data_IF_965298239483
#
_entry.id   IF_965298239483
#
_cell.length_a   1.000
_cell.length_b   1.000
_cell.length_c   1.000
_cell.angle_alpha   90.00
_cell.angle_beta   90.00
_cell.angle_gamma   90.00
#
_symmetry.space_group_name_H-M   'P 1'
#
loop_
_entity.id
_entity.type
_entity.pdbx_description
1 polymer ?
#
# COMPACT_ATOMS: atom_id res chain seq x y z
N UNK A 1 -38.64 -10.81 24.83
CA UNK A 1 -37.41 -10.51 25.06
C UNK A 1 -36.40 -11.45 24.71
N UNK A 2 -37.51 -13.10 25.73
CA UNK A 2 -36.68 -14.15 25.70
C UNK A 2 -35.92 -14.60 24.06
N UNK A 3 -36.93 -14.73 23.05
CA UNK A 3 -36.65 -14.97 21.87
C UNK A 3 -35.86 -13.87 21.00
N UNK A 4 -35.66 -13.04 21.53
CA UNK A 4 -34.77 -11.70 21.07
C UNK A 4 -33.16 -12.47 21.51
N UNK A 5 -33.41 -12.24 22.80
CA UNK A 5 -31.64 -13.06 22.72
C UNK A 5 -31.01 -14.28 22.50
N UNK A 6 -32.13 -15.20 22.01
CA UNK A 6 -31.88 -16.50 21.66
C UNK A 6 -31.51 -16.08 20.12
N UNK A 7 -31.96 -15.43 19.47
CA UNK A 7 -31.82 -14.99 18.05
C UNK A 7 -30.61 -14.14 17.93
N UNK A 8 -30.17 -13.14 18.88
CA UNK A 8 -28.65 -12.59 19.47
C UNK A 8 -27.91 -13.67 19.92
N UNK A 9 -27.99 -14.93 20.38
CA UNK A 9 -27.02 -15.17 20.78
C UNK A 9 -26.74 -16.52 19.57
N UNK A 10 -27.87 -16.56 18.83
CA UNK A 10 -27.66 -17.56 17.76
C UNK A 10 -26.49 -17.06 16.70
N UNK A 11 -26.98 -15.94 16.38
CA UNK A 11 -26.25 -14.97 15.32
C UNK A 11 -25.28 -14.56 15.98
N UNK A 12 -24.88 -14.62 17.06
CA UNK A 12 -23.29 -14.26 17.86
C UNK A 12 -22.58 -15.52 17.03
N UNK A 13 -23.17 -17.39 17.53
CA UNK A 13 -22.17 -18.39 17.59
C UNK A 13 -22.68 -18.57 16.26
N UNK A 14 -23.45 -18.32 15.12
CA UNK A 14 -23.04 -18.00 13.54
C UNK A 14 -21.73 -17.28 13.21
N UNK A 15 -21.55 -16.28 13.38
CA UNK A 15 -20.34 -15.49 13.44
C UNK A 15 -19.64 -15.73 13.87
N UNK A 16 -19.31 -16.16 14.95
CA UNK A 16 -18.02 -16.59 14.98
C UNK A 16 -17.31 -18.39 14.54
N UNK A 17 -18.24 -18.80 14.42
CA UNK A 17 -18.01 -19.48 13.37
C UNK A 17 -18.13 -19.69 11.56
N UNK A 18 -17.86 -18.07 11.47
CA UNK A 18 -17.92 -17.70 10.17
C UNK A 18 -18.81 -18.21 8.83
N UNK A 19 -19.95 -18.41 9.76
CA UNK A 19 -21.71 -18.35 9.31
C UNK A 19 -21.90 -17.03 9.20
N UNK A 20 -21.87 -15.98 8.13
CA UNK A 20 -22.16 -15.19 8.18
C UNK A 20 -23.69 -14.81 7.51
N UNK A 21 -24.12 -15.38 6.76
CA UNK A 21 -25.26 -14.92 6.34
C UNK A 21 -26.38 -15.16 7.31
N UNK A 22 -26.25 -16.53 8.34
CA UNK A 22 -27.13 -17.08 8.98
C UNK A 22 -26.72 -16.32 10.29
N UNK A 23 -25.91 -15.62 10.51
CA UNK A 23 -25.57 -14.58 11.75
C UNK A 23 -26.47 -13.24 11.15
N UNK A 24 -26.49 -13.02 10.01
CA UNK A 24 -26.95 -11.71 9.36
C UNK A 24 -28.92 -11.86 9.45
N UNK A 25 -29.24 -12.93 9.58
CA UNK A 25 -30.69 -13.55 9.11
C UNK A 25 -31.23 -13.20 10.56
N UNK A 26 -30.09 -14.10 11.36
CA UNK A 26 -30.03 -14.03 13.00
C UNK A 26 -30.68 -12.66 13.53
N UNK A 27 -30.19 -11.86 13.47
CA UNK A 27 -29.65 -10.51 14.04
C UNK A 27 -31.00 -9.54 13.16
N UNK A 28 -31.01 -9.80 11.87
CA UNK A 28 -32.46 -8.99 11.14
C UNK A 28 -33.77 -9.69 11.37
N UNK A 29 -34.06 -11.34 12.29
CA UNK A 29 -34.99 -11.43 12.67
C UNK A 29 -35.32 -10.92 14.17
N UNK A 30 -34.39 -11.02 14.65
CA UNK A 30 -33.92 -10.30 16.17
C UNK A 30 -34.47 -8.91 16.10
N UNK A 31 -34.23 -8.22 15.16
CA UNK A 31 -34.52 -6.71 14.96
C UNK A 31 -35.90 -6.18 14.46
N UNK A 32 -36.85 -7.18 13.61
CA UNK A 32 -38.14 -7.27 13.92
C UNK A 32 -38.62 -7.19 15.22
N UNK A 33 -38.15 -7.85 15.99
CA UNK A 33 -38.72 -8.39 17.10
C UNK A 33 -38.42 -7.14 18.51
N UNK A 34 -37.45 -6.83 18.01
CA UNK A 34 -37.02 -5.59 18.95
C UNK A 34 -36.09 -4.16 18.06
N UNK A 35 -36.87 -3.24 17.60
CA UNK A 35 -36.23 -2.63 16.59
C UNK A 35 -35.22 -1.49 17.06
N UNK A 36 -35.66 -1.36 18.53
CA UNK A 36 -34.88 -0.15 19.32
C UNK A 36 -33.49 -0.53 20.18
N UNK A 37 -33.18 -2.09 19.74
CA UNK A 37 -32.44 -2.76 20.63
C UNK A 37 -31.01 -2.19 19.73
N UNK A 38 -30.26 -1.44 20.26
CA UNK A 38 -28.82 -0.69 19.53
C UNK A 38 -28.22 -1.93 19.65
N UNK A 39 -27.95 -2.86 19.81
CA UNK A 39 -26.74 -4.19 20.64
C UNK A 39 -27.06 -4.90 19.16
N UNK A 40 -28.36 -5.18 18.67
CA UNK A 40 -28.38 -5.52 17.58
C UNK A 40 -28.03 -5.28 16.78
N UNK A 41 -28.19 -3.72 15.84
CA UNK A 41 -27.62 -3.16 14.88
C UNK A 41 -25.85 -3.53 14.86
N UNK A 42 -25.37 -2.78 16.37
CA UNK A 42 -24.04 -3.13 16.27
C UNK A 42 -23.21 -4.60 15.86
N UNK A 43 -24.13 -5.71 16.25
CA UNK A 43 -23.53 -6.61 15.91
C UNK A 43 -24.15 -7.24 14.20
N UNK A 44 -25.13 -6.89 13.81
CA UNK A 44 -25.38 -6.81 12.60
C UNK A 44 -24.32 -5.88 11.65
N UNK A 45 -24.06 -5.14 11.96
CA UNK A 45 -23.05 -4.17 11.56
C UNK A 45 -21.58 -4.29 11.34
N UNK A 46 -21.12 -5.52 12.54
CA UNK A 46 -20.00 -5.87 12.78
C UNK A 46 -20.04 -7.42 11.38
N UNK A 47 -21.11 -8.03 11.58
CA UNK A 47 -21.45 -9.21 10.61
C UNK A 47 -21.32 -8.46 9.20
N UNK A 48 -22.18 -7.49 8.50
CA UNK A 48 -21.81 -6.64 7.48
C UNK A 48 -20.49 -6.33 7.09
N UNK A 49 -19.68 -5.56 7.83
CA UNK A 49 -18.36 -5.28 8.08
C UNK A 49 -17.62 -6.93 7.32
N UNK A 50 -17.79 -8.09 8.11
CA UNK A 50 -16.99 -9.24 7.96
C UNK A 50 -17.56 -9.89 6.17
N UNK A 51 -19.03 -9.35 6.18
CA UNK A 51 -19.35 -9.48 4.89
C UNK A 51 -18.57 -8.80 3.42
N UNK A 52 -17.89 -7.86 4.08
CA UNK A 52 -17.70 -6.70 2.98
C UNK A 52 -18.71 -5.59 2.63
N UNK A 53 -19.88 -5.95 3.16
CA UNK A 53 -20.80 -4.97 2.88
C UNK A 53 -21.02 -3.58 3.61
N UNK A 54 -19.66 -2.80 3.46
CA UNK A 54 -19.26 -1.93 4.17
C UNK A 54 -20.44 -0.59 4.38
N UNK A 55 -21.49 -0.59 3.40
CA UNK A 55 -22.34 0.30 3.08
C UNK A 55 -23.56 0.05 4.43
N UNK A 56 -24.37 -0.99 4.10
CA UNK A 56 -24.89 -1.35 5.00
C UNK A 56 -24.33 -1.71 6.81
N UNK A 57 -23.10 -1.71 6.71
CA UNK A 57 -22.42 -1.73 8.18
C UNK A 57 -22.62 -0.59 8.76
N UNK A 58 -22.11 0.51 7.98
CA UNK A 58 -22.08 1.82 8.04
C UNK A 58 -23.78 2.59 8.64
N UNK A 59 -24.73 1.59 7.72
CA UNK A 59 -26.15 2.30 7.34
C UNK A 59 -26.35 1.48 9.47
N UNK A 60 -25.99 0.58 9.90
CA UNK A 60 -26.01 -0.37 10.89
C UNK A 60 -25.28 0.65 12.15
N UNK A 61 -24.23 1.27 11.92
CA UNK A 61 -23.60 1.86 12.82
C UNK A 61 -23.97 3.06 13.08
N UNK A 62 -24.64 3.89 12.14
CA UNK A 62 -25.15 5.09 12.49
C UNK A 62 -26.73 4.40 13.25
N UNK A 63 -27.53 3.62 13.27
CA UNK A 63 -28.49 3.27 13.99
C UNK A 63 -28.43 2.88 14.76
N UNK A 64 -27.42 2.32 15.40
CA UNK A 64 -26.82 2.01 16.84
C UNK A 64 -26.36 3.42 17.44
N UNK A 65 -25.95 4.51 17.05
CA UNK A 65 -25.56 5.54 17.69
C UNK A 65 -26.76 6.13 18.10
N UNK A 66 -27.60 6.69 16.61
CA UNK A 66 -28.79 7.06 17.00
C UNK A 66 -29.79 6.44 17.96
N UNK A 67 -30.15 5.12 18.34
CA UNK A 67 -30.86 4.67 19.32
C UNK A 67 -30.05 4.69 20.95
N UNK A 68 -28.30 4.52 21.00
CA UNK A 68 -27.37 4.86 21.99
C UNK A 68 -26.35 5.98 21.67
N UNK A 69 -27.01 7.31 21.37
CA UNK A 69 -25.30 7.93 21.79
C UNK A 69 -24.78 8.40 22.72
N UNK A 70 -24.87 7.33 23.96
CA UNK A 70 -23.59 7.49 24.90
C UNK A 70 -22.50 6.25 25.15
N UNK A 71 -22.95 5.33 24.25
CA UNK A 71 -21.97 4.24 23.84
C UNK A 71 -20.97 3.92 23.01
N UNK A 72 -19.98 4.13 23.24
CA UNK A 72 -18.96 3.99 22.52
C UNK A 72 -18.76 3.07 21.45
N UNK A 73 -19.22 1.93 21.58
CA UNK A 73 -19.05 0.53 20.72
C UNK A 73 -19.64 1.17 19.55
N UNK A 74 -21.15 2.09 19.49
CA UNK A 74 -21.89 2.05 18.15
C UNK A 74 -21.18 2.86 17.44
N UNK A 75 -19.99 4.58 18.04
CA UNK A 75 -19.23 4.80 17.24
C UNK A 75 -18.05 3.52 16.52
N UNK A 76 -17.28 3.21 17.24
CA UNK A 76 -16.65 2.11 17.29
C UNK A 76 -17.22 1.29 15.56
N UNK A 77 -18.31 1.38 15.76
CA UNK A 77 -18.96 0.57 14.74
C UNK A 77 -19.17 1.28 12.89
N UNK A 78 -19.41 2.74 13.28
CA UNK A 78 -20.19 3.52 12.48
C UNK A 78 -18.97 3.97 11.78
N UNK A 79 -17.33 4.10 12.85
CA UNK A 79 -16.11 4.36 12.44
C UNK A 79 -15.73 3.65 11.48
N UNK A 80 -15.41 1.95 11.96
CA UNK A 80 -14.63 1.10 10.92
C UNK A 80 -15.96 1.02 10.03
N UNK A 81 -16.56 1.21 9.73
CA UNK A 81 -17.09 0.90 8.37
C UNK A 81 -17.07 2.11 7.22
N UNK A 82 -16.54 3.50 7.66
CA UNK A 82 -16.09 4.77 7.26
C UNK A 82 -14.46 4.56 6.44
N UNK A 83 -14.17 3.31 7.42
CA UNK A 83 -12.62 3.35 7.28
C UNK A 83 -12.78 2.16 6.33
N UNK A 84 -13.32 1.55 6.03
CA UNK A 84 -13.40 0.43 4.50
C UNK A 84 -13.97 0.82 3.10
N UNK A 85 -15.21 1.65 3.51
CA UNK A 85 -15.59 3.12 2.74
C UNK A 85 -14.64 3.78 2.16
N UNK A 86 -13.12 3.98 2.67
CA UNK A 86 -12.14 5.16 2.81
C UNK A 86 -12.60 6.60 3.42
N UNK A 87 -13.61 6.62 3.99
CA UNK A 87 -14.21 7.85 4.20
C UNK A 87 -13.53 8.17 5.74
N UNK A 88 -11.94 8.47 5.59
CA UNK A 88 -11.64 8.90 6.67
C UNK A 88 -11.64 9.99 7.86
N UNK A 89 -11.59 11.07 7.05
CA UNK A 89 -12.19 12.37 7.84
C UNK A 89 -13.44 12.14 8.22
N UNK A 90 -14.38 11.64 7.97
CA UNK A 90 -15.36 11.22 8.25
C UNK A 90 -15.55 10.39 9.73
N UNK A 91 -14.95 8.97 9.54
CA UNK A 91 -14.13 8.16 10.90
C UNK A 91 -13.53 8.63 12.24
N UNK A 92 -12.50 9.89 11.45
CA UNK A 92 -12.20 10.49 12.40
C UNK A 92 -12.99 11.59 13.01
N UNK A 93 -13.77 11.73 12.79
CA UNK A 93 -14.60 12.94 13.10
C UNK A 93 -15.76 11.98 13.86
N UNK A 94 -16.10 10.65 13.47
CA UNK A 94 -17.04 9.85 14.45
C UNK A 94 -16.24 9.11 15.71
N UNK A 95 -14.78 8.97 15.80
CA UNK A 95 -13.91 8.67 16.96
C UNK A 95 -13.99 10.12 17.97
N UNK A 96 -13.57 11.38 17.62
CA UNK A 96 -14.06 12.49 18.06
C UNK A 96 -15.56 12.64 18.65
N UNK A 97 -16.32 12.36 18.29
CA UNK A 97 -18.31 12.39 18.47
C UNK A 97 -18.27 11.46 19.72
N UNK A 98 -17.69 10.36 19.55
CA UNK A 98 -17.90 9.14 20.47
C UNK A 98 -16.86 9.63 21.89
N UNK A 99 -15.62 10.03 21.66
CA UNK A 99 -15.12 10.19 22.68
C UNK A 99 -15.50 11.73 23.37
N UNK A 100 -16.59 12.09 23.21
CA UNK A 100 -17.60 13.36 23.81
C UNK A 100 -18.07 12.86 24.99
N UNK A 101 -18.68 11.59 24.74
CA UNK A 101 -19.53 10.68 25.41
C UNK A 101 -18.50 9.63 26.32
N UNK A 102 -17.50 9.24 25.81
CA UNK A 102 -16.92 8.14 26.45
C UNK A 102 -15.28 8.79 26.65
N UNK A 103 -14.48 9.75 27.23
CA UNK A 103 -13.84 10.45 27.03
C UNK A 103 -12.71 9.25 27.62
N UNK A 104 -12.68 8.28 28.28
CA UNK A 104 -11.34 7.13 28.58
C UNK A 104 -12.26 5.46 27.90
N UNK A 105 -12.21 6.03 26.56
CA UNK A 105 -13.07 4.60 26.46
C UNK A 105 -11.22 4.27 25.16
N UNK A 106 -10.78 3.41 25.71
CA UNK A 106 -9.65 3.19 24.73
C UNK A 106 -9.65 2.53 23.07
N UNK A 107 -10.48 2.33 22.60
CA UNK A 107 -10.87 1.81 21.48
C UNK A 107 -11.58 2.87 20.35
N UNK A 108 -11.87 4.01 20.68
CA UNK A 108 -12.00 5.08 20.72
C UNK A 108 -10.79 5.76 20.49
N UNK A 109 -10.28 5.97 21.72
CA UNK A 109 -8.81 6.79 21.22
C UNK A 109 -7.75 5.88 20.68
N UNK A 110 -7.71 4.65 20.38
CA UNK A 110 -6.97 3.89 19.56
C UNK A 110 -7.05 4.49 17.74
N UNK A 111 -8.46 3.96 17.91
CA UNK A 111 -9.06 4.40 16.41
C UNK A 111 -8.96 5.60 15.89
N UNK A 112 -9.20 6.84 16.84
CA UNK A 112 -8.89 8.41 16.56
C UNK A 112 -7.38 8.25 16.12
N UNK A 113 -6.31 7.90 17.05
CA UNK A 113 -4.80 7.87 16.70
C UNK A 113 -4.59 6.99 15.49
N UNK A 114 -5.12 6.16 15.44
CA UNK A 114 -4.84 5.53 13.82
C UNK A 114 -5.62 5.97 12.39
N UNK A 115 -6.24 6.80 12.58
CA UNK A 115 -7.18 7.92 11.80
C UNK A 115 -6.46 8.97 11.61
N UNK A 116 -5.91 9.33 12.44
CA UNK A 116 -4.47 10.90 12.53
C UNK A 116 -3.50 10.44 11.67
N UNK A 117 -2.91 9.19 12.24
CA UNK A 117 -1.49 8.58 11.67
C UNK A 117 -1.69 8.82 10.18
N UNK A 118 -2.85 8.09 9.57
CA UNK A 118 -3.34 7.54 8.45
C UNK A 118 -3.30 8.58 7.06
N UNK A 119 -3.73 10.01 7.96
CA UNK A 119 -3.80 11.25 7.48
C UNK A 119 -2.82 12.17 7.57
N UNK A 120 -2.30 11.89 8.35
CA UNK A 120 -0.68 12.72 8.62
C UNK A 120 -0.04 11.74 7.40
N UNK A 121 0.23 10.55 7.69
CA UNK A 121 1.04 9.82 5.98
C UNK A 121 0.42 10.30 4.76
N UNK A 122 -0.85 10.29 4.67
CA UNK A 122 -1.31 10.60 3.20
C UNK A 122 -1.21 12.23 3.14
N UNK A 123 -0.81 12.98 4.17
CA UNK A 123 -0.28 14.08 3.93
C UNK A 123 0.90 14.05 3.80
N UNK A 124 1.99 13.38 4.41
CA UNK A 124 3.36 13.10 3.95
C UNK A 124 3.69 12.72 2.53
N UNK A 125 3.25 11.43 2.41
CA UNK A 125 2.85 11.57 0.87
C UNK A 125 2.54 12.22 -0.19
N UNK A 126 1.71 13.30 0.23
CA UNK A 126 1.22 13.96 -0.57
C UNK A 126 2.20 15.20 -1.45
N UNK A 127 2.83 14.91 -2.96
CA UNK A 127 3.76 15.77 -3.29
C UNK A 127 3.72 17.22 -2.86
N UNK A 128 2.38 17.63 -3.22
CA UNK A 128 2.06 19.16 -3.18
C UNK A 128 2.07 19.75 -1.66
N UNK A 129 2.74 18.82 -0.90
CA UNK A 129 2.29 19.45 1.19
C UNK A 129 3.79 18.81 1.47
N UNK A 130 5.53 19.20 0.90
CA UNK A 130 6.83 19.12 1.30
C UNK A 130 6.83 20.08 1.58
N UNK A 131 7.82 20.06 2.37
CA UNK A 131 8.53 21.63 3.02
C UNK A 131 8.94 22.77 1.98
N UNK A 132 9.64 22.03 1.11
CA UNK A 132 10.37 22.64 -0.06
C UNK A 132 9.24 23.37 -0.67
N UNK A 133 8.54 23.00 -1.26
CA UNK A 133 7.29 22.86 -2.59
C UNK A 133 7.62 24.38 -3.35
N UNK A 134 7.36 25.38 -2.75
CA UNK A 134 7.74 26.61 -3.49
C UNK A 134 8.58 26.96 -4.27
N UNK A 135 10.34 26.78 -3.28
CA UNK A 135 11.64 26.73 -3.46
C UNK A 135 11.67 25.54 -4.88
N UNK A 136 11.26 24.65 -4.88
CA UNK A 136 11.22 23.47 -6.05
C UNK A 136 10.42 23.66 -7.25
N UNK A 137 9.75 24.23 -6.93
CA UNK A 137 8.89 24.92 -8.12
C UNK A 137 9.41 26.08 -8.28
N UNK A 138 10.09 27.26 -8.19
CA UNK A 138 10.64 27.98 -8.75
C UNK A 138 11.70 27.49 -9.36
N UNK A 139 12.75 26.72 -8.77
CA UNK A 139 13.52 26.33 -9.52
C UNK A 139 13.64 25.69 -10.68
N UNK A 140 12.43 24.99 -11.07
CA UNK A 140 12.18 24.96 -12.31
C UNK A 140 11.70 25.79 -13.34
N UNK A 141 11.94 25.86 -14.92
CA UNK A 141 11.85 26.97 -15.65
C UNK A 141 10.06 26.66 -15.38
N UNK A 142 9.42 25.68 -15.83
CA UNK A 142 8.17 25.53 -16.55
C UNK A 142 7.37 25.56 -15.87
N UNK A 143 7.47 25.12 -14.26
CA UNK A 143 6.75 25.65 -12.59
C UNK A 143 6.95 26.88 -12.16
N UNK A 144 8.19 27.67 -12.71
CA UNK A 144 8.03 28.96 -12.33
C UNK A 144 7.16 30.14 -13.21
N UNK A 145 7.28 29.78 -14.52
CA UNK A 145 6.20 30.47 -15.64
C UNK A 145 4.84 30.49 -14.75
N UNK A 146 4.02 29.17 -14.45
CA UNK A 146 2.96 28.86 -14.03
C UNK A 146 2.46 29.65 -12.39
N UNK A 147 4.03 30.00 -11.72
CA UNK A 147 3.62 30.43 -10.45
C UNK A 147 2.88 32.12 -10.27
N UNK A 148 3.61 32.55 -11.93
CA UNK A 148 3.10 34.02 -12.17
C UNK A 148 1.07 34.19 -12.05
N UNK A 149 0.78 32.86 -12.70
CA UNK A 149 -0.80 32.76 -12.10
C UNK A 149 -1.64 32.81 -11.06
N UNK A 150 -2.23 33.22 -10.17
CA UNK A 150 -3.01 33.55 -9.27
C UNK A 150 -3.69 32.42 -9.58
N UNK A 151 -4.37 31.59 -9.99
CA UNK A 151 -5.46 30.71 -10.29
C UNK A 151 -4.33 29.33 -10.38
N UNK A 152 -3.26 29.20 -10.48
CA UNK A 152 -2.34 28.12 -10.78
C UNK A 152 -2.11 27.98 -8.80
N UNK A 153 -2.14 29.39 -8.23
CA UNK A 153 -1.57 29.29 -6.63
C UNK A 153 -2.84 28.50 -6.38
N UNK A 154 -3.75 28.98 -6.25
CA UNK A 154 -5.17 28.89 -5.90
C UNK A 154 -5.02 26.84 -5.65
N UNK A 155 -5.41 26.93 -7.80
CA UNK A 155 -5.17 25.08 -7.68
C UNK A 155 -3.95 24.34 -6.49
N UNK A 156 -2.71 24.68 -7.06
CA UNK A 156 -2.08 24.28 -5.84
C UNK A 156 -2.29 24.01 -4.37
N UNK A 157 -2.55 25.13 -3.59
CA UNK A 157 -3.37 25.57 -2.39
C UNK A 157 -4.63 24.48 -2.05
N UNK A 158 -5.37 24.29 -3.03
CA UNK A 158 -6.15 23.46 -2.95
C UNK A 158 -5.52 21.49 -2.88
N UNK A 159 -5.01 21.20 -3.95
CA UNK A 159 -4.30 20.01 -3.67
C UNK A 159 -3.55 19.96 -2.30
N UNK A 160 -2.91 21.07 -1.65
CA UNK A 160 -2.22 21.13 -0.42
C UNK A 160 -2.87 20.19 0.70
N UNK A 161 -4.20 21.02 0.76
CA UNK A 161 -5.40 21.07 1.52
C UNK A 161 -6.54 19.79 1.50
N UNK A 162 -6.26 19.31 0.23
CA UNK A 162 -7.66 18.07 -0.23
C UNK A 162 -6.59 17.27 -1.37
N UNK A 163 -5.90 16.54 -0.66
CA UNK A 163 -4.96 15.27 -1.73
C UNK A 163 -5.77 14.65 -2.47
N UNK A 164 -7.60 14.39 -2.28
CA UNK A 164 -8.37 13.76 -2.56
C UNK A 164 -8.67 14.45 -4.23
N UNK A 165 -8.76 15.37 -4.43
CA UNK A 165 -8.55 16.44 -5.28
C UNK A 165 -7.94 15.98 -6.82
N UNK A 166 -6.96 15.14 -5.98
CA UNK A 166 -6.13 15.44 -7.23
C UNK A 166 -6.27 14.33 -8.75
N UNK A 167 -7.21 13.17 -8.52
CA UNK A 167 -7.83 12.58 -9.83
C UNK A 167 -8.22 13.45 -10.63
N UNK A 168 -8.87 14.38 -9.92
CA UNK A 168 -10.48 15.36 -10.91
C UNK A 168 -8.82 16.27 -11.55
N UNK A 169 -8.08 16.68 -11.31
CA UNK A 169 -7.21 17.17 -11.35
C UNK A 169 -6.30 17.22 -12.32
N UNK A 170 -5.61 16.01 -12.38
CA UNK A 170 -4.80 15.26 -13.17
C UNK A 170 -4.48 15.70 -14.84
N UNK A 171 -6.41 16.32 -15.71
CA UNK A 171 -6.83 16.82 -16.77
C UNK A 171 -6.46 17.88 -17.04
N UNK A 172 -5.83 18.87 -16.23
CA UNK A 172 -5.12 20.19 -16.11
C UNK A 172 -3.44 19.59 -16.34
N UNK A 173 -2.77 20.24 -17.79
CA UNK A 173 -1.90 20.36 -17.62
C UNK A 173 -0.26 21.13 -17.13
N UNK A 174 -1.45 22.04 -16.21
CA UNK A 174 0.04 22.57 -15.28
C UNK A 174 -0.11 21.79 -13.93
N UNK A 175 -1.12 20.60 -13.43
CA UNK A 175 -0.62 19.72 -12.47
C UNK A 175 0.17 18.31 -12.79
N UNK A 176 0.06 17.61 -14.30
CA UNK A 176 1.36 17.28 -14.33
C UNK A 176 2.48 17.11 -14.80
N UNK A 177 2.73 19.41 -15.03
CA UNK A 177 4.36 19.18 -15.19
C UNK A 177 4.80 19.62 -13.83
N UNK A 178 3.73 19.64 -12.48
CA UNK A 178 3.95 19.90 -11.72
C UNK A 178 4.19 19.09 -10.55
N UNK A 179 3.85 17.70 -11.32
CA UNK A 179 4.08 16.80 -10.44
C UNK A 179 5.21 15.85 -11.14
N UNK A 180 5.76 16.39 -12.19
CA UNK A 180 6.87 15.57 -13.07
C UNK A 180 7.85 16.51 -12.24
N UNK A 181 8.11 17.78 -11.65
CA UNK A 181 9.09 18.28 -10.66
C UNK A 181 9.00 18.00 -9.36
N UNK A 182 8.17 17.55 -9.00
CA UNK A 182 7.99 16.95 -7.23
C UNK A 182 8.04 15.97 -7.36
N UNK A 183 7.69 15.06 -8.43
CA UNK A 183 8.17 13.47 -8.11
C UNK A 183 9.81 13.58 -8.71
N UNK A 184 9.80 14.10 -9.37
CA UNK A 184 12.00 14.04 -10.43
C UNK A 184 11.35 13.18 -11.39
N UNK A 185 10.39 13.01 -11.99
CA UNK A 185 10.62 11.93 -12.99
C UNK A 185 9.44 12.78 -14.85
N UNK A 186 10.11 12.89 -15.93
CA UNK A 186 9.90 13.80 -16.58
C UNK A 186 8.52 13.13 -17.33
N UNK A 187 7.16 13.33 -16.83
CA UNK A 187 5.91 13.07 -17.80
C UNK A 187 6.11 13.65 -19.13
N UNK A 188 6.25 14.52 -19.23
CA UNK A 188 6.47 15.35 -20.45
C UNK A 188 6.77 14.80 -22.03
N UNK A 189 6.42 13.41 -22.33
CA UNK A 189 6.31 12.84 -23.53
C UNK A 189 4.94 12.40 -24.19
N UNK A 190 4.06 13.25 -24.15
CA UNK A 190 2.83 13.20 -24.90
C UNK A 190 2.42 14.36 -25.85
N UNK A 191 3.56 15.05 -25.86
CA UNK A 191 2.86 15.91 -26.88
C UNK A 191 2.74 15.21 -28.74
N UNK A 192 1.24 15.67 -29.41
CA UNK A 192 1.04 15.25 -30.58
C UNK A 192 1.88 15.67 -31.29
N UNK A 193 2.87 14.92 -32.06
CA UNK A 193 3.65 15.40 -33.13
C UNK A 193 3.20 14.21 -34.07
N UNK A 194 2.69 15.04 -34.99
CA UNK A 194 1.46 14.51 -35.93
C UNK A 194 3.16 14.50 -37.53
N UNK A 195 3.76 13.43 -37.05
CA UNK A 195 4.49 13.01 -37.53
C UNK A 195 4.61 11.92 -38.77
N UNK A 196 4.70 11.83 -40.37
CA UNK A 196 4.18 10.52 -40.99
C UNK A 196 4.72 9.34 -41.10
N UNK A 197 4.09 8.18 -40.10
CA UNK A 197 4.56 6.82 -40.13
C UNK A 197 5.32 6.38 -41.31
N UNK A 198 6.70 6.24 -41.20
CA UNK A 198 7.69 5.29 -41.94
C UNK A 198 7.21 4.16 -40.61
N UNK A 199 6.93 2.50 -41.44
CA UNK A 199 6.97 1.30 -40.41
C UNK A 199 8.57 1.04 -39.91
N UNK A 200 8.42 0.73 -38.71
CA UNK A 200 10.09 0.66 -38.26
C UNK A 200 10.50 -0.62 -38.90
N UNK A 201 11.49 -1.22 -38.59
CA UNK A 201 12.62 -2.22 -39.40
C UNK A 201 12.09 -3.48 -39.12
N UNK A 202 12.14 -4.23 -39.40
CA UNK A 202 12.12 -5.76 -38.59
C UNK A 202 13.10 -6.09 -37.30
N UNK A 203 12.66 -6.77 -36.46
CA UNK A 203 13.36 -7.12 -35.13
C UNK A 203 14.41 -8.34 -35.61
N UNK A 204 16.27 -8.19 -35.27
CA UNK A 204 17.00 -8.90 -36.22
C UNK A 204 16.87 -10.78 -35.50
N UNK A 205 16.97 -11.71 -36.34
CA UNK A 205 16.55 -12.88 -36.34
C UNK A 205 17.22 -13.21 -34.62
N UNK A 206 16.08 -13.81 -33.78
CA UNK A 206 16.35 -14.21 -32.56
C UNK A 206 17.24 -15.41 -32.34
N UNK A 207 18.92 -15.79 -32.16
CA UNK A 207 19.53 -16.82 -31.76
C UNK A 207 18.80 -17.88 -31.18
N UNK A 208 18.51 -18.90 -31.75
CA UNK A 208 18.17 -19.97 -31.06
C UNK A 208 18.61 -21.15 -29.92
N UNK A 209 17.97 -20.94 -28.74
CA UNK A 209 18.57 -21.57 -27.65
C UNK A 209 18.24 -23.14 -27.66
N UNK A 210 18.31 -24.35 -27.84
CA UNK A 210 18.41 -25.18 -28.16
C UNK A 210 17.86 -26.09 -26.79
N UNK A 211 16.76 -26.75 -27.03
CA UNK A 211 15.67 -27.42 -26.11
C UNK A 211 16.23 -27.89 -24.76
N UNK A 212 15.10 -28.01 -23.94
CA UNK A 212 14.71 -28.59 -22.82
C UNK A 212 13.00 -29.42 -23.15
N UNK A 213 12.62 -30.26 -22.12
CA UNK A 213 11.94 -30.94 -22.65
C UNK A 213 10.49 -30.24 -22.58
N UNK A 214 10.20 -30.47 -23.67
CA UNK A 214 8.37 -30.03 -23.75
C UNK A 214 7.78 -31.14 -22.33
N UNK A 215 6.81 -30.62 -21.62
CA UNK A 215 5.89 -31.53 -20.71
C UNK A 215 4.63 -30.08 -21.05
N UNK A 216 3.57 -30.81 -21.69
CA UNK A 216 2.41 -30.68 -22.14
C UNK A 216 1.79 -29.69 -20.97
N UNK A 217 0.41 -29.13 -21.96
CA UNK A 217 -0.93 -28.53 -21.50
C UNK A 217 -1.10 -28.28 -19.72
N UNK A 218 -1.73 -27.65 -19.51
CA UNK A 218 -2.78 -26.01 -19.20
C UNK A 218 -2.37 -24.92 -17.88
N UNK A 219 -3.86 -24.60 -18.29
CA UNK A 219 -3.38 -22.99 -17.71
C UNK A 219 -3.46 -22.68 -16.08
N UNK A 220 -3.96 -23.21 -15.32
CA UNK A 220 -4.14 -23.40 -14.12
C UNK A 220 -2.78 -23.54 -12.96
N UNK A 221 -1.77 -24.11 -13.51
CA UNK A 221 -0.59 -24.58 -12.70
C UNK A 221 0.90 -23.63 -12.28
N UNK A 222 0.77 -22.53 -13.12
CA UNK A 222 1.65 -21.63 -13.26
C UNK A 222 1.72 -20.61 -11.63
N UNK A 223 0.29 -20.47 -11.60
CA UNK A 223 -0.07 -19.77 -9.99
C UNK A 223 0.27 -20.75 -8.61
N UNK A 224 0.33 -21.40 -8.93
CA UNK A 224 0.83 -23.04 -7.75
C UNK A 224 2.06 -22.62 -7.51
N UNK A 225 3.01 -22.67 -8.82
CA UNK A 225 4.34 -23.09 -9.24
C UNK A 225 4.70 -21.44 -8.47
N UNK A 226 4.81 -20.33 -9.10
CA UNK A 226 4.78 -19.00 -7.87
C UNK A 226 4.74 -19.08 -6.71
N UNK A 227 3.67 -18.87 -6.29
CA UNK A 227 3.81 -19.57 -4.49
C UNK A 227 4.16 -20.20 -4.21
N UNK A 228 4.45 -21.30 -4.70
CA UNK A 228 5.54 -22.76 -3.74
C UNK A 228 6.66 -22.14 -4.15
N UNK A 229 7.42 -21.70 -5.10
CA UNK A 229 8.56 -21.08 -5.36
C UNK A 229 9.21 -19.95 -4.21
N UNK A 230 8.09 -18.77 -4.39
CA UNK A 230 8.22 -17.77 -3.21
C UNK A 230 8.00 -18.55 -1.89
N UNK A 231 7.10 -19.53 -1.37
CA UNK A 231 7.26 -20.20 -0.21
C UNK A 231 8.43 -20.59 0.20
N UNK A 232 9.51 -21.53 -0.73
CA UNK A 232 10.44 -22.10 -0.47
C UNK A 232 11.66 -21.08 -0.13
N UNK A 233 12.07 -19.39 -1.23
CA UNK A 233 12.09 -18.86 -0.91
C UNK A 233 12.34 -18.19 0.12
N UNK A 234 10.98 -18.06 0.96
CA UNK A 234 10.43 -17.55 1.97
C UNK A 234 11.51 -18.57 3.53
N UNK A 235 11.00 -20.04 3.26
CA UNK A 235 11.79 -20.53 3.91
C UNK A 235 13.37 -20.68 4.24
N UNK A 236 13.58 -20.32 2.82
CA UNK A 236 15.40 -19.62 2.93
C UNK A 236 15.95 -18.55 3.58
N UNK A 237 14.83 -17.47 3.94
CA UNK A 237 14.90 -15.94 4.23
C UNK A 237 15.69 -15.33 3.71
N UNK A 238 15.18 -15.50 2.49
CA UNK A 238 15.25 -14.92 0.70
C UNK A 238 13.97 -14.25 0.81
N UNK A 239 14.01 -13.25 1.94
CA UNK A 239 12.93 -12.35 1.89
C UNK A 239 12.81 -11.12 0.31
N UNK A 240 13.32 -10.54 -0.08
CA UNK A 240 13.97 -9.97 -1.28
C UNK A 240 13.20 -10.73 -2.19
N UNK A 241 14.21 -11.97 -2.97
CA UNK A 241 13.64 -12.71 -3.63
C UNK A 241 12.13 -13.72 -3.12
N UNK A 242 11.81 -13.63 -2.44
CA UNK A 242 10.75 -14.47 -1.83
C UNK A 242 9.27 -13.27 -1.89
N UNK A 243 9.51 -11.56 -2.14
CA UNK A 243 8.85 -10.92 -2.40
C UNK A 243 8.72 -10.83 -3.66
N UNK A 244 9.54 -10.75 -4.69
CA UNK A 244 9.56 -10.39 -6.19
C UNK A 244 8.70 -11.83 -6.64
N UNK A 245 8.98 -13.30 -6.21
CA UNK A 245 7.88 -14.50 -6.80
C UNK A 245 6.76 -13.91 -6.67
N UNK A 246 6.48 -13.36 -5.35
CA UNK A 246 5.16 -13.28 -4.46
C UNK A 246 3.99 -12.14 -5.53
N UNK A 247 5.23 -11.29 -5.56
CA UNK A 247 4.65 -9.88 -6.68
C UNK A 247 4.05 -10.93 -7.85
N UNK A 248 5.09 -11.63 -8.72
CA UNK A 248 4.64 -12.17 -9.88
C UNK A 248 3.63 -13.41 -9.74
N UNK A 249 2.98 -13.72 -8.46
CA UNK A 249 2.38 -14.56 -8.35
C UNK A 249 0.68 -13.52 -8.35
N UNK A 250 0.86 -12.53 -7.42
CA UNK A 250 -0.22 -11.37 -7.74
C UNK A 250 -0.56 -11.13 -9.16
N UNK A 251 0.95 -10.63 -10.13
CA UNK A 251 0.36 -10.37 -11.23
C UNK A 251 -0.63 -11.13 -12.14
N UNK A 252 -0.39 -12.33 -11.66
CA UNK A 252 -1.33 -12.96 -12.55
C UNK A 252 -2.49 -13.55 -11.67
N UNK A 253 -3.06 -13.54 -10.70
CA UNK A 253 -3.86 -13.26 -9.56
C UNK A 253 -3.65 -12.52 -8.68
N UNK A 254 -4.09 -11.23 -8.60
CA UNK A 254 -4.30 -9.97 -8.40
C UNK A 254 -5.38 -10.83 -6.79
N UNK A 255 -6.10 -11.60 -6.74
CA UNK A 255 -7.24 -12.54 -5.38
C UNK A 255 -6.39 -13.42 -4.35
N UNK A 256 -5.20 -13.37 -5.46
CA UNK A 256 -4.21 -14.74 -4.77
C UNK A 256 -4.19 -14.43 -3.12
N UNK A 257 -4.78 -15.13 -2.27
CA UNK A 257 -4.44 -14.86 -0.53
C UNK A 257 -3.50 -15.24 -0.15
N UNK A 258 -2.69 -16.42 -0.94
CA UNK A 258 -1.97 -16.96 -0.19
C UNK A 258 -0.45 -16.62 -0.92
N UNK A 259 -0.30 -15.54 -2.13
CA UNK A 259 0.60 -14.91 -2.41
C UNK A 259 0.48 -13.59 -1.78
N UNK A 260 -0.42 -12.87 -1.37
CA UNK A 260 -0.64 -11.65 -0.68
C UNK A 260 -0.09 -11.52 0.74
N UNK A 261 -0.49 -12.92 1.26
CA UNK A 261 -0.05 -13.01 3.03
C UNK A 261 1.03 -13.55 3.24
N UNK A 262 1.59 -13.93 2.03
CA UNK A 262 3.11 -14.55 2.11
C UNK A 262 4.25 -13.59 1.63
N UNK A 263 3.57 -12.48 0.62
CA UNK A 263 4.41 -10.69 0.33
C UNK A 263 3.85 -10.17 1.86
N UNK A 264 3.82 -9.93 2.49
CA UNK A 264 3.02 -9.20 3.76
C UNK A 264 3.76 -9.85 4.25
N UNK A 265 3.77 -10.74 4.83
CA UNK A 265 5.13 -11.58 5.94
C UNK A 265 6.53 -11.62 5.60
N UNK A 266 7.07 -11.43 4.60
CA UNK A 266 8.52 -11.39 3.54
C UNK A 266 8.47 -9.73 3.74
N UNK A 267 7.65 -9.03 4.13
CA UNK A 267 7.78 -7.49 3.84
C UNK A 267 7.89 -7.10 5.09
N UNK A 268 7.34 -7.77 6.17
CA UNK A 268 7.54 -7.69 7.66
C UNK A 268 8.39 -8.27 8.42
N UNK A 269 8.65 -9.34 7.79
CA UNK A 269 10.35 -10.01 8.61
C UNK A 269 11.63 -9.76 7.57
N UNK A 270 11.23 -8.45 7.16
CA UNK A 270 12.22 -7.27 6.24
C UNK A 270 12.25 -6.40 7.53
N UNK A 271 11.30 -5.66 7.45
CA UNK A 271 10.90 -4.50 8.49
C UNK A 271 11.55 -4.90 9.09
N UNK A 272 11.10 -5.58 10.16
CA UNK A 272 11.36 -6.09 11.74
C UNK A 272 12.88 -6.82 11.75
N UNK A 273 13.73 -6.69 10.47
CA UNK A 273 15.34 -6.96 10.77
C UNK A 273 16.22 -5.85 11.71
N UNK A 274 16.21 -6.24 12.78
CA UNK A 274 17.67 -6.32 13.75
C UNK A 274 18.43 -6.56 13.50
N UNK A 275 19.21 -5.97 12.20
CA UNK A 275 20.62 -6.76 11.35
C UNK A 275 21.89 -6.35 12.26
N UNK A 276 22.45 -7.31 13.13
CA UNK A 276 23.51 -6.99 13.57
C UNK A 276 24.52 -6.86 12.90
N UNK A 277 25.65 -6.35 12.90
CA UNK A 277 26.49 -6.30 11.70
C UNK A 277 27.49 -8.08 11.47
N UNK A 278 27.48 -8.82 12.96
CA UNK A 278 27.98 -9.99 12.42
C UNK A 278 26.87 -10.54 11.43
N UNK A 279 25.46 -10.41 11.43
CA UNK A 279 24.10 -11.48 10.66
C UNK A 279 24.83 -10.52 9.60
N UNK A 280 24.99 -9.36 9.15
CA UNK A 280 24.89 -8.81 7.93
C UNK A 280 25.85 -9.36 7.26
N UNK A 281 27.30 -9.74 7.82
CA UNK A 281 28.40 -10.28 7.42
C UNK A 281 28.08 -11.72 6.87
N UNK A 282 27.74 -12.11 8.24
CA UNK A 282 27.95 -13.69 7.89
C UNK A 282 26.81 -13.94 6.72
N UNK A 283 25.98 -12.99 6.51
CA UNK A 283 24.98 -13.29 4.84
C UNK A 283 25.79 -12.75 3.74
N UNK A 284 26.13 -11.70 3.70
CA UNK A 284 27.67 -11.44 2.33
C UNK A 284 29.14 -12.51 2.40
N UNK A 285 29.03 -13.09 3.04
CA UNK A 285 29.75 -14.39 3.45
C UNK A 285 29.08 -16.04 2.64
N UNK A 286 27.83 -16.07 2.87
CA UNK A 286 27.20 -17.10 2.47
C UNK A 286 26.43 -16.77 1.11
N UNK A 287 26.26 -15.60 0.52
CA UNK A 287 26.50 -15.26 -0.84
C UNK A 287 27.48 -15.66 -2.35
N UNK A 288 27.73 -16.09 -2.93
CA UNK A 288 28.32 -16.30 -3.85
C UNK A 288 28.75 -15.16 -4.72
N UNK A 289 27.52 -14.60 -4.89
CA UNK A 289 27.56 -13.43 -5.65
C UNK A 289 27.81 -12.25 -5.33
N UNK A 290 27.53 -11.86 -3.74
CA UNK A 290 28.19 -11.22 -3.27
C UNK A 290 29.97 -10.96 -2.68
N UNK A 291 30.47 -12.13 -2.66
CA UNK A 291 31.97 -13.00 -2.63
C UNK A 291 32.16 -11.98 -4.06
N UNK A 292 32.12 -12.77 -5.34
CA UNK A 292 32.79 -12.85 -6.70
C UNK A 292 32.22 -10.65 -7.03
N UNK A 293 31.53 -9.77 -6.01
CA UNK A 293 31.39 -8.43 -6.33
C UNK A 293 32.28 -7.81 -5.40
N UNK A 294 32.78 -8.53 -4.55
CA UNK A 294 33.70 -8.17 -3.14
C UNK A 294 35.05 -8.30 -3.35
N UNK A 295 34.91 -9.46 -4.76
CA UNK A 295 36.48 -10.06 -5.20
C UNK A 295 36.81 -8.96 -6.16
N UNK A 296 35.73 -8.51 -7.11
CA UNK A 296 36.18 -7.95 -8.17
C UNK A 296 36.88 -6.40 -8.10
N UNK A 297 38.24 -6.37 -8.54
CA UNK A 297 38.86 -4.91 -8.55
C UNK A 297 38.56 -3.76 -8.70
N UNK A 298 37.46 -3.75 -9.78
CA UNK A 298 37.00 -2.43 -10.18
C UNK A 298 35.25 -2.19 -9.33
N UNK A 299 35.41 -3.03 -8.49
CA UNK A 299 34.27 -3.10 -7.95
C UNK A 299 34.64 -2.31 -6.45
N UNK A 300 35.56 -2.54 -5.87
CA UNK A 300 36.48 -2.35 -4.89
C UNK A 300 36.98 -0.76 -4.83
N UNK A 301 37.89 -0.44 -5.90
CA UNK A 301 37.89 1.01 -6.32
C UNK A 301 36.26 2.14 -6.47
N UNK A 302 35.55 1.03 -6.91
CA UNK A 302 34.28 2.13 -7.16
C UNK A 302 33.79 2.22 -5.67
N UNK A 303 33.58 1.53 -4.88
CA UNK A 303 33.31 1.44 -3.33
C UNK A 303 34.07 2.28 -2.73
N UNK A 304 35.29 2.25 -2.77
CA UNK A 304 36.36 3.64 -2.02
C UNK A 304 35.97 4.52 -2.58
N UNK A 305 35.88 5.09 -4.04
CA UNK A 305 35.13 6.54 -4.12
C UNK A 305 33.98 6.75 -3.70
N UNK A 306 33.16 6.07 -3.76
CA UNK A 306 31.77 6.15 -3.01
C UNK A 306 32.00 6.67 -1.37
N UNK A 307 33.09 6.07 -0.85
CA UNK A 307 33.21 6.35 0.38
C UNK A 307 33.81 7.83 0.44
N UNK A 308 34.56 8.27 0.04
CA UNK A 308 35.42 9.47 -0.51
C UNK A 308 34.68 10.82 -1.25
N UNK A 309 33.75 10.58 -1.65
CA UNK A 309 32.67 11.45 -2.61
C UNK A 309 31.28 10.74 -2.84
N UNK A 310 30.30 11.61 -2.33
CA UNK A 310 29.06 10.94 -2.61
C UNK A 310 28.52 11.38 -3.67
N UNK A 311 29.37 12.16 -5.19
CA UNK A 311 28.69 12.15 -6.07
C UNK A 311 28.99 11.40 -6.76
N UNK A 312 30.41 10.56 -6.81
CA UNK A 312 30.47 9.52 -7.80
C UNK A 312 29.92 8.59 -7.63
N UNK A 313 28.98 8.23 -6.62
CA UNK A 313 27.77 7.70 -6.37
C UNK A 313 26.99 7.40 -7.99
N UNK A 314 26.27 8.75 -8.29
CA UNK A 314 25.47 9.06 -9.20
C UNK A 314 26.23 8.78 -10.52
N UNK A 315 27.57 8.65 -10.72
CA UNK A 315 28.43 8.62 -12.05
C UNK A 315 28.00 6.96 -12.32
N UNK A 316 28.50 6.28 -11.11
CA UNK A 316 28.60 4.99 -11.37
C UNK A 316 26.87 4.12 -11.47
N UNK A 317 26.21 4.49 -11.01
CA UNK A 317 24.94 4.10 -11.21
C UNK A 317 24.25 4.28 -12.70
N UNK A 318 24.84 4.90 -13.31
CA UNK A 318 24.10 4.60 -14.82
C UNK A 318 24.81 4.23 -15.42
N UNK A 319 25.58 2.67 -14.92
CA UNK A 319 26.24 1.96 -15.80
C UNK A 319 25.34 1.14 -15.15
N UNK A 320 24.41 0.13 -15.86
CA UNK A 320 23.61 -1.21 -15.09
C UNK A 320 24.20 -2.08 -14.79
N UNK A 321 25.30 -2.51 -14.85
CA UNK A 321 26.15 -3.69 -14.45
C UNK A 321 26.27 -3.38 -13.09
N UNK A 322 27.05 -2.07 -12.85
CA UNK A 322 27.40 -1.79 -11.81
C UNK A 322 26.34 -1.42 -10.21
N UNK A 323 25.22 -0.81 -11.41
CA UNK A 323 24.04 -0.38 -10.52
C UNK A 323 23.77 -1.94 -9.76
N UNK A 324 23.67 -2.82 -10.45
CA UNK A 324 23.13 -3.97 -9.88
C UNK A 324 24.01 -4.43 -9.16
N UNK A 325 25.43 -4.44 -9.28
CA UNK A 325 26.19 -4.57 -8.12
C UNK A 325 26.08 -4.16 -6.65
N UNK A 326 25.92 -2.86 -6.65
CA UNK A 326 25.28 -1.90 -5.67
C UNK A 326 23.79 -2.18 -5.06
N UNK A 327 23.25 -2.44 -6.13
CA UNK A 327 21.85 -2.82 -5.49
C UNK A 327 21.77 -4.69 -4.31
N UNK A 328 22.52 -5.38 -5.13
CA UNK A 328 22.76 -6.84 -4.20
C UNK A 328 23.11 -6.41 -2.83
N UNK A 329 24.35 -5.49 -3.37
CA UNK A 329 25.12 -5.12 -1.80
C UNK A 329 24.32 -4.31 -0.91
N UNK A 330 23.47 -3.51 -1.10
CA UNK A 330 22.23 -2.89 -0.19
C UNK A 330 21.27 -3.84 0.12
N UNK A 331 21.03 -4.47 -0.85
CA UNK A 331 19.84 -5.79 -0.23
C UNK A 331 20.12 -6.76 0.92
N UNK A 332 21.85 -7.14 0.59
CA UNK A 332 22.19 -7.60 1.46
C UNK A 332 22.62 -7.23 3.09
N UNK A 333 22.29 -5.71 3.05
CA UNK A 333 22.92 -4.55 4.07
C UNK A 333 24.42 -4.13 4.07
N UNK A 334 25.14 -4.67 3.53
CA UNK A 334 26.57 -4.19 3.54
C UNK A 334 26.96 -3.06 3.44
N UNK A 335 25.63 -2.56 2.41
CA UNK A 335 26.19 -0.59 1.98
C UNK A 335 24.55 -0.22 2.03
N UNK A 336 24.63 1.08 3.12
CA UNK A 336 23.66 1.77 3.39
C UNK A 336 23.85 3.08 2.61
N UNK A 337 23.06 3.83 1.40
CA UNK A 337 23.16 5.16 0.72
C UNK A 337 22.43 5.78 1.37
N UNK A 338 23.56 6.61 2.23
CA UNK A 338 22.78 7.86 3.29
C UNK A 338 22.73 9.37 2.68
#
# INVERSE_FOLDING_TARGET
MEQVNELKEKGNKALSAGNINDALQCYSEAIKLDPQNHVLYSNRSAAYAKKGDYQKAYEDGCKTVDLKPDWGKGYSRKAAALEFLNRFEEAKQTYEEGLKHEANNPQLKEGLQNMESRLAERKFMNPFNMPNLYQKLESDPRTRALLNDPTYRVLIEQLRNKPSDLGTKLQDPRIMTTLSVLLGFDLGGMDEEEEAATPPPPPPPKKETKPEPMEEDLPENKKQGYTRKAAALEAMKDYTKAMDVYQKALELDSNCKEAADGYQRCMMAQYNRHDSPEDVKRRAMADPEVQQIMSDPAMRLILEQMQKDPQALSEHLKNPVIAQKIQKLMDVGLIAIR
#
